data_IF_841608586916
#
_entry.id   IF_841608586916
#
_cell.length_a   1.000
_cell.length_b   1.000
_cell.length_c   1.000
_cell.angle_alpha   90.00
_cell.angle_beta   90.00
_cell.angle_gamma   90.00
#
_symmetry.space_group_name_H-M   'P 1'
#
loop_
_entity.id
_entity.type
_entity.pdbx_description
1 polymer ?
#
# COMPACT_ATOMS: atom_id res chain seq x y z
N UNK A 1 11.58 49.44 31.12
CA UNK A 1 10.44 49.40 30.56
C UNK A 1 10.14 48.08 29.74
N UNK A 2 10.16 47.35 30.26
CA UNK A 2 9.31 46.32 30.90
C UNK A 2 8.26 45.73 30.41
N UNK A 3 7.62 44.77 29.47
CA UNK A 3 6.81 44.09 29.39
C UNK A 3 6.46 42.65 28.77
N UNK A 4 6.65 41.92 29.33
CA UNK A 4 6.82 40.34 28.71
C UNK A 4 5.51 39.83 29.04
N UNK A 5 4.68 38.84 28.16
CA UNK A 5 4.25 37.89 28.03
C UNK A 5 4.47 36.86 27.23
N UNK A 6 4.05 35.28 28.28
CA UNK A 6 4.41 34.30 27.67
C UNK A 6 3.10 33.53 28.12
N UNK A 7 2.44 33.13 27.19
CA UNK A 7 1.24 31.96 27.32
C UNK A 7 1.76 30.45 27.94
N UNK A 8 1.23 30.10 29.36
CA UNK A 8 1.57 28.55 29.79
C UNK A 8 1.12 27.75 29.23
N UNK A 9 1.69 26.90 29.66
CA UNK A 9 1.63 25.10 29.49
C UNK A 9 0.52 24.98 30.52
N UNK A 10 -0.72 24.99 30.50
CA UNK A 10 -1.74 24.00 31.25
C UNK A 10 -1.47 22.22 30.88
N UNK A 11 -0.49 21.54 32.29
CA UNK A 11 -0.71 20.42 32.09
C UNK A 11 -1.97 19.85 32.96
N UNK A 12 -2.57 19.40 32.94
CA UNK A 12 -3.91 18.03 33.55
C UNK A 12 -3.21 16.65 33.55
N UNK A 13 -3.04 15.95 34.65
CA UNK A 13 -2.63 14.83 34.82
C UNK A 13 -3.87 13.56 34.11
N UNK A 14 -3.91 12.91 33.23
CA UNK A 14 -4.77 11.92 32.63
C UNK A 14 -4.74 10.30 34.07
N UNK A 15 -5.58 10.91 34.66
CA UNK A 15 -5.87 9.71 35.30
C UNK A 15 -7.18 8.75 34.84
N UNK A 16 -6.59 7.33 34.51
CA UNK A 16 -7.49 6.31 33.96
C UNK A 16 -8.71 5.72 35.34
N UNK A 17 -9.80 5.49 34.57
CA UNK A 17 -10.88 5.26 34.74
C UNK A 17 -10.64 3.44 34.69
N UNK A 18 -10.91 3.43 36.04
CA UNK A 18 -10.96 1.36 36.10
C UNK A 18 -12.10 0.62 34.97
N UNK A 19 -11.60 -0.70 34.75
CA UNK A 19 -11.91 -1.14 33.78
C UNK A 19 -13.46 -1.61 33.95
N UNK A 20 -14.45 -1.61 33.32
CA UNK A 20 -15.51 -2.18 33.30
C UNK A 20 -15.73 -3.69 33.88
N UNK A 21 -16.69 -4.64 34.70
CA UNK A 21 -16.72 -5.89 34.48
C UNK A 21 -17.95 -6.26 33.94
N UNK A 22 -17.76 -7.22 32.76
CA UNK A 22 -18.49 -7.99 32.09
C UNK A 22 -19.14 -9.35 32.63
N UNK A 23 -20.48 -9.64 32.90
CA UNK A 23 -20.86 -10.62 33.71
C UNK A 23 -21.05 -12.22 33.08
N UNK A 24 -20.46 -12.90 33.52
CA UNK A 24 -20.56 -15.10 33.02
C UNK A 24 -21.87 -14.95 32.37
N UNK A 25 -22.32 -15.29 31.55
CA UNK A 25 -23.45 -15.73 31.04
C UNK A 25 -23.08 -17.43 30.50
N UNK A 26 -23.79 -18.41 31.26
CA UNK A 26 -23.73 -19.56 30.98
C UNK A 26 -24.05 -20.27 29.71
N UNK A 27 -23.53 -21.48 29.46
CA UNK A 27 -23.40 -22.66 28.58
C UNK A 27 -25.11 -23.81 29.00
N UNK A 28 -25.80 -23.83 28.25
CA UNK A 28 -27.08 -24.78 28.32
C UNK A 28 -26.60 -26.06 28.10
N UNK A 29 -26.11 -27.05 28.85
CA UNK A 29 -26.30 -28.67 28.00
C UNK A 29 -27.49 -29.17 27.34
N UNK A 30 -27.25 -29.66 26.62
CA UNK A 30 -28.45 -30.76 25.57
C UNK A 30 -27.80 -32.33 25.01
N UNK A 31 -27.70 -33.26 25.98
CA UNK A 31 -28.32 -34.31 25.21
C UNK A 31 -28.32 -34.99 24.29
N UNK A 32 -27.58 -36.16 24.26
CA UNK A 32 -27.35 -37.18 23.51
C UNK A 32 -29.22 -37.98 23.30
N UNK A 33 -28.94 -38.50 21.86
CA UNK A 33 -30.15 -39.21 21.59
C UNK A 33 -29.43 -40.24 20.43
N UNK A 34 -29.36 -41.22 20.59
CA UNK A 34 -29.12 -42.64 19.54
C UNK A 34 -29.74 -42.72 18.47
N UNK A 35 -29.14 -43.55 17.12
CA UNK A 35 -29.75 -44.66 16.88
C UNK A 35 -28.98 -44.10 14.95
N UNK A 36 -28.59 -45.43 14.30
CA UNK A 36 -28.62 -46.43 14.03
C UNK A 36 -27.28 -47.14 12.83
N UNK A 37 -26.93 -48.50 13.27
CA UNK A 37 -26.31 -49.41 12.46
C UNK A 37 -26.24 -49.48 11.02
N UNK A 38 -24.77 -49.63 10.66
CA UNK A 38 -24.60 -50.71 9.36
C UNK A 38 -23.28 -50.58 8.68
N UNK A 39 -22.60 -51.56 9.46
CA UNK A 39 -22.46 -52.93 8.62
C UNK A 39 -20.61 -52.44 8.06
N UNK A 40 -19.35 -52.48 7.77
CA UNK A 40 -18.63 -53.03 7.47
C UNK A 40 -17.73 -53.54 6.54
N UNK A 41 -16.47 -53.18 6.60
CA UNK A 41 -15.39 -54.19 5.97
C UNK A 41 -13.49 -53.86 6.17
N UNK A 42 -13.32 -54.61 6.87
CA UNK A 42 -11.86 -54.82 6.65
C UNK A 42 -10.71 -55.10 5.85
N UNK A 43 -9.52 -54.77 5.22
CA UNK A 43 -8.17 -55.19 5.13
C UNK A 43 -6.86 -54.41 5.74
N UNK A 44 -6.77 -55.10 6.78
CA UNK A 44 -5.31 -54.98 7.55
C UNK A 44 -4.23 -56.04 6.55
N UNK A 45 -3.26 -55.29 5.60
CA UNK A 45 -2.39 -55.93 5.69
C UNK A 45 -0.85 -55.47 6.82
N UNK A 46 -0.29 -56.56 7.71
CA UNK A 46 0.37 -56.32 8.63
C UNK A 46 2.02 -56.56 7.94
N UNK A 47 3.09 -55.92 8.36
CA UNK A 47 4.68 -56.57 8.35
C UNK A 47 5.47 -55.19 8.52
N UNK A 48 6.45 -54.58 8.90
CA UNK A 48 7.08 -55.44 10.59
C UNK A 48 7.74 -54.30 11.25
N UNK A 49 7.79 -54.15 12.60
CA UNK A 49 8.71 -54.06 13.48
C UNK A 49 9.68 -54.38 13.35
N UNK A 50 11.00 -53.07 13.84
CA UNK A 50 11.76 -53.30 14.86
C UNK A 50 12.54 -51.97 15.11
N UNK A 51 12.37 -51.67 16.41
CA UNK A 51 12.86 -50.51 17.44
C UNK A 51 14.45 -50.44 17.63
N UNK A 52 14.41 -48.40 17.82
CA UNK A 52 15.18 -48.22 18.94
C UNK A 52 14.98 -46.81 19.78
N UNK A 53 14.97 -47.02 20.90
CA UNK A 53 14.87 -46.21 21.87
C UNK A 53 15.48 -45.09 22.19
N UNK A 54 15.19 -44.11 22.31
CA UNK A 54 15.95 -42.66 22.61
C UNK A 54 15.00 -41.71 23.62
N UNK A 55 14.91 -41.72 24.62
CA UNK A 55 15.34 -40.14 25.17
C UNK A 55 13.67 -39.37 25.06
N UNK A 56 12.77 -38.98 26.03
CA UNK A 56 11.97 -38.38 25.94
C UNK A 56 12.90 -36.75 26.90
N UNK A 57 12.76 -35.96 26.10
CA UNK A 57 13.45 -34.38 26.27
C UNK A 57 11.75 -33.63 26.28
N UNK A 58 11.65 -33.34 27.36
CA UNK A 58 10.44 -32.09 27.71
C UNK A 58 10.79 -31.10 26.95
N UNK A 59 10.84 -30.18 26.28
CA UNK A 59 11.51 -28.90 25.33
C UNK A 59 9.89 -28.14 25.76
N UNK A 60 9.96 -27.07 26.26
CA UNK A 60 9.82 -26.08 27.09
C UNK A 60 9.94 -25.06 25.79
N UNK A 61 8.68 -25.23 24.89
CA UNK A 61 8.71 -24.23 23.97
C UNK A 61 8.24 -23.02 24.40
N UNK A 62 9.31 -22.19 25.24
CA UNK A 62 8.72 -20.48 25.45
C UNK A 62 8.57 -19.89 23.89
N UNK A 63 7.19 -19.29 23.80
CA UNK A 63 7.31 -18.29 22.68
C UNK A 63 8.18 -17.21 22.68
N UNK A 64 8.89 -17.81 22.12
CA UNK A 64 9.95 -16.41 21.60
C UNK A 64 9.44 -14.97 20.58
N UNK A 65 8.56 -14.97 20.54
CA UNK A 65 8.27 -13.95 19.49
C UNK A 65 8.30 -12.54 19.68
N UNK A 66 9.08 -11.58 18.95
CA UNK A 66 9.63 -10.57 19.11
C UNK A 66 8.49 -9.83 19.49
N UNK A 67 8.06 -8.89 20.53
CA UNK A 67 7.54 -8.40 21.10
C UNK A 67 7.48 -6.78 20.56
N UNK A 68 8.30 -6.40 20.18
CA UNK A 68 8.80 -4.76 19.64
C UNK A 68 9.96 -4.99 18.09
N UNK A 69 9.56 -4.00 17.64
CA UNK A 69 10.07 -3.87 16.31
C UNK A 69 11.63 -3.42 16.00
N UNK A 70 11.99 -2.53 17.44
CA UNK A 70 13.35 -2.87 18.00
C UNK A 70 13.87 -4.35 18.38
N UNK A 71 13.44 -5.39 18.73
CA UNK A 71 13.70 -6.75 19.26
C UNK A 71 14.02 -7.56 17.80
N UNK A 72 12.65 -7.03 16.98
CA UNK A 72 12.86 -8.26 15.25
C UNK A 72 13.98 -7.63 14.76
N UNK A 73 14.65 -6.16 15.08
CA UNK A 73 15.64 -6.05 14.09
C UNK A 73 17.12 -5.42 14.48
N UNK A 74 17.21 -6.19 15.62
CA UNK A 74 18.59 -6.12 16.72
C UNK A 74 19.52 -7.07 15.95
N UNK A 75 20.63 -6.19 16.11
CA UNK A 75 21.93 -6.70 15.54
C UNK A 75 21.83 -6.63 13.93
N UNK A 76 21.04 -6.28 13.30
CA UNK A 76 20.93 -6.60 11.82
C UNK A 76 20.72 -4.68 11.69
N UNK A 77 19.85 -3.94 12.40
CA UNK A 77 19.49 -2.28 12.20
C UNK A 77 20.43 -1.32 12.97
N UNK A 78 21.01 -0.68 12.41
CA UNK A 78 21.69 0.43 13.27
C UNK A 78 20.65 1.10 14.25
N UNK A 79 21.40 1.22 15.70
CA UNK A 79 20.26 1.75 16.79
C UNK A 79 19.79 3.34 16.43
N UNK A 80 20.32 4.30 15.36
CA UNK A 80 20.13 5.15 15.77
C UNK A 80 18.52 5.29 14.47
N UNK A 81 18.65 4.44 13.37
CA UNK A 81 17.31 4.04 13.29
C UNK A 81 16.35 3.35 13.78
N UNK A 82 16.37 2.42 14.90
CA UNK A 82 15.30 1.79 15.36
C UNK A 82 15.02 2.91 16.37
N UNK A 83 16.01 4.18 17.33
CA UNK A 83 15.25 5.20 17.69
C UNK A 83 14.42 6.08 16.70
N UNK A 84 14.68 6.02 15.72
CA UNK A 84 13.80 6.88 14.69
C UNK A 84 12.30 6.55 14.45
N UNK A 85 12.64 5.22 14.19
CA UNK A 85 11.35 4.55 13.90
C UNK A 85 10.43 4.42 15.30
N UNK A 86 10.89 4.33 16.67
CA UNK A 86 10.20 4.53 17.36
C UNK A 86 9.87 5.96 17.65
N UNK A 87 10.14 6.52 17.47
CA UNK A 87 10.29 8.32 17.94
C UNK A 87 9.05 8.82 16.48
N UNK A 88 9.03 8.23 15.44
CA UNK A 88 7.48 8.44 14.32
C UNK A 88 6.62 7.43 15.17
N UNK A 89 6.63 6.57 15.60
CA UNK A 89 5.34 5.77 16.45
C UNK A 89 5.73 4.42 16.02
N UNK A 90 6.54 3.82 14.78
CA UNK A 90 7.04 2.13 14.71
C UNK A 90 7.37 1.30 16.04
N UNK A 91 6.60 1.07 16.78
CA UNK A 91 6.79 0.38 17.94
C UNK A 91 6.44 -1.18 17.91
N UNK A 92 5.20 -1.37 17.35
CA UNK A 92 4.63 -2.70 17.39
C UNK A 92 5.39 -3.22 15.71
N UNK A 93 5.66 -4.48 15.66
CA UNK A 93 5.58 -4.79 14.33
C UNK A 93 4.44 -4.90 13.36
N UNK A 94 4.18 -4.89 12.33
CA UNK A 94 3.02 -5.22 12.09
C UNK A 94 3.18 -7.18 11.95
N UNK A 95 2.03 -8.13 11.18
CA UNK A 95 1.85 -9.35 10.91
C UNK A 95 3.50 -9.37 9.41
N UNK A 96 2.82 -8.64 8.09
CA UNK A 96 3.63 -8.66 7.87
C UNK A 96 5.20 -8.40 7.72
N UNK A 97 5.48 -7.28 8.43
CA UNK A 97 7.14 -7.15 9.48
C UNK A 97 7.49 -8.62 10.10
N UNK A 98 7.09 -9.09 11.17
CA UNK A 98 7.15 -10.32 11.53
C UNK A 98 7.95 -11.13 10.42
N UNK A 99 6.56 -11.83 9.56
CA UNK A 99 7.09 -12.64 8.26
C UNK A 99 8.20 -12.27 7.46
N UNK A 100 8.65 -11.06 7.07
CA UNK A 100 8.95 -10.43 6.26
C UNK A 100 10.70 -10.29 6.96
N UNK A 101 11.30 -9.54 7.73
CA UNK A 101 12.28 -8.91 8.37
C UNK A 101 13.11 -10.21 8.63
N UNK A 102 13.35 -11.52 9.02
CA UNK A 102 13.66 -12.57 8.95
C UNK A 102 14.05 -12.77 7.78
N UNK A 103 13.36 -13.39 6.28
CA UNK A 103 13.84 -13.46 5.30
C UNK A 103 14.94 -12.50 4.79
N UNK A 104 14.07 -11.45 4.58
CA UNK A 104 14.84 -9.94 4.18
C UNK A 104 16.22 -10.20 4.78
N UNK A 105 16.59 -10.37 6.23
CA UNK A 105 17.63 -9.99 6.81
C UNK A 105 18.70 -11.65 6.76
N UNK A 106 17.84 -12.71 6.05
CA UNK A 106 18.80 -13.59 5.45
C UNK A 106 19.37 -13.57 4.14
N UNK A 107 19.47 -12.02 3.45
CA UNK A 107 19.96 -11.78 2.12
C UNK A 107 19.04 -12.96 1.11
N UNK A 108 17.96 -13.07 1.53
CA UNK A 108 17.39 -13.23 0.37
C UNK A 108 16.22 -12.46 -0.48
N UNK A 109 16.04 -13.17 -1.62
CA UNK A 109 15.05 -12.15 -2.77
C UNK A 109 13.58 -12.45 -1.88
N UNK A 110 13.10 -11.20 -2.21
CA UNK A 110 11.82 -12.09 -1.34
C UNK A 110 9.95 -11.09 -2.39
N UNK A 111 9.55 -11.84 -2.61
CA UNK A 111 8.24 -11.21 -3.19
C UNK A 111 7.23 -11.21 -1.68
N UNK A 112 7.23 -10.39 -1.52
CA UNK A 112 6.15 -9.26 -0.21
C UNK A 112 4.72 -9.11 -0.65
N UNK A 113 3.46 -10.20 -0.67
CA UNK A 113 2.53 -10.00 -0.83
C UNK A 113 1.77 -9.78 0.03
N UNK A 114 1.32 -8.55 0.30
CA UNK A 114 0.13 -8.08 1.36
C UNK A 114 -0.13 -6.98 1.29
N UNK A 115 -1.81 -6.90 1.68
CA UNK A 115 -2.05 -5.44 1.25
C UNK A 115 -1.83 -3.87 1.40
N UNK A 116 -2.12 -3.28 1.34
CA UNK A 116 -1.73 -1.64 1.48
C UNK A 116 -2.02 -1.02 2.81
N UNK A 117 -0.94 -0.54 3.42
CA UNK A 117 -0.95 0.06 4.65
C UNK A 117 -0.15 -1.22 5.51
N UNK A 118 -0.70 -2.43 5.27
CA UNK A 118 0.12 -3.24 6.27
C UNK A 118 1.92 -3.33 6.22
N UNK A 119 2.26 -2.55 5.82
CA UNK A 119 4.05 -2.20 6.60
C UNK A 119 5.00 -2.56 5.62
N UNK A 120 4.54 -3.17 4.36
CA UNK A 120 5.64 -3.10 3.41
C UNK A 120 7.25 -2.43 3.14
N UNK A 121 6.36 -0.96 2.96
CA UNK A 121 7.81 0.25 2.83
C UNK A 121 8.43 -0.15 4.38
N UNK A 122 8.06 0.25 5.53
CA UNK A 122 8.82 0.12 6.20
C UNK A 122 9.78 -1.08 6.20
N UNK A 123 9.32 -2.25 6.35
CA UNK A 123 9.83 -3.54 6.17
C UNK A 123 11.47 -3.75 5.33
N UNK A 124 11.17 -3.34 3.88
CA UNK A 124 11.98 -2.74 3.05
C UNK A 124 13.17 -2.28 3.44
N UNK A 125 12.71 -0.97 4.15
CA UNK A 125 13.34 0.28 4.46
C UNK A 125 14.41 -0.30 5.62
N UNK A 126 14.18 -0.94 6.40
CA UNK A 126 14.90 -1.04 7.46
C UNK A 126 16.00 -2.82 6.77
N UNK A 127 15.70 -3.59 6.11
CA UNK A 127 16.34 -4.00 5.50
C UNK A 127 17.63 -3.09 4.80
N UNK A 128 17.26 -2.38 4.03
CA UNK A 128 18.16 -1.38 3.25
C UNK A 128 18.96 -0.26 4.25
N UNK A 129 18.70 0.25 5.10
CA UNK A 129 19.97 0.87 6.32
C UNK A 129 20.32 -0.39 7.66
N UNK A 130 20.36 -1.37 6.98
CA UNK A 130 20.96 -2.65 7.67
C UNK A 130 22.19 -3.06 6.77
N UNK A 131 21.89 -2.82 5.53
CA UNK A 131 23.08 -3.05 5.03
C UNK A 131 24.04 -1.82 3.91
N UNK A 132 23.73 -0.63 3.79
CA UNK A 132 23.88 0.66 3.39
C UNK A 132 25.04 0.94 3.96
N UNK A 133 26.23 1.51 3.80
CA UNK A 133 27.01 2.53 3.97
C UNK A 133 27.21 3.47 4.13
N UNK A 134 26.71 4.45 4.67
CA UNK A 134 26.68 6.15 4.56
C UNK A 134 27.87 6.92 4.35
N UNK A 135 29.13 5.98 4.64
CA UNK A 135 30.12 6.46 3.93
C UNK A 135 30.90 6.22 3.06
N UNK A 136 29.92 5.47 2.00
CA UNK A 136 30.55 4.91 0.76
C UNK A 136 29.75 6.06 0.19
N UNK A 137 30.09 7.04 -1.20
CA UNK A 137 29.33 7.77 -2.40
C UNK A 137 29.11 7.10 -3.46
N UNK A 138 27.98 6.11 -3.08
CA UNK A 138 27.86 5.79 -4.10
C UNK A 138 26.16 5.10 -4.06
N UNK A 139 25.17 4.84 -5.07
CA UNK A 139 23.59 4.72 -4.81
C UNK A 139 24.59 2.73 -4.81
N UNK A 140 23.53 2.55 -3.22
CA UNK A 140 23.51 1.23 -3.09
C UNK A 140 22.39 0.43 -2.72
N UNK A 141 21.04 1.24 -2.60
CA UNK A 141 20.15 0.66 -2.73
C UNK A 141 18.52 1.73 -3.93
N UNK A 142 18.14 0.83 -4.45
CA UNK A 142 17.02 1.69 -5.47
C UNK A 142 15.93 1.08 -5.46
N UNK A 143 14.84 1.67 -4.96
CA UNK A 143 13.57 1.77 -4.73
C UNK A 143 12.81 2.18 -5.99
N UNK A 144 11.87 1.47 -6.84
CA UNK A 144 11.29 1.53 -7.81
C UNK A 144 9.67 2.03 -7.87
N UNK A 145 9.21 2.77 -7.68
CA UNK A 145 7.84 3.01 -7.27
C UNK A 145 7.19 3.46 -9.10
N UNK A 146 6.05 2.93 -9.00
CA UNK A 146 4.81 3.09 -10.30
C UNK A 146 4.65 4.58 -10.33
N UNK A 147 4.49 5.60 -9.01
CA UNK A 147 4.14 7.05 -8.97
C UNK A 147 4.88 7.80 -8.47
N UNK A 148 4.72 9.27 -8.81
CA UNK A 148 5.08 10.18 -8.04
C UNK A 148 4.72 10.35 -6.36
N UNK A 149 3.66 10.14 -6.84
CA UNK A 149 2.95 10.24 -5.22
C UNK A 149 3.34 8.92 -4.51
N UNK A 150 3.14 8.13 -4.63
CA UNK A 150 3.84 6.91 -3.74
C UNK A 150 5.62 7.00 -3.54
N UNK A 151 6.04 7.39 -4.45
CA UNK A 151 7.67 7.98 -3.98
C UNK A 151 7.86 9.36 -3.44
N UNK A 152 6.94 9.92 -3.23
CA UNK A 152 7.36 11.20 -2.29
C UNK A 152 6.95 10.40 -0.79
N UNK A 153 5.54 9.52 -0.61
CA UNK A 153 5.52 8.87 0.52
C UNK A 153 6.46 8.24 0.73
N UNK A 154 7.23 7.20 0.14
CA UNK A 154 8.37 6.18 0.80
C UNK A 154 9.34 6.98 0.80
N UNK A 155 9.95 8.03 0.13
CA UNK A 155 10.90 9.44 0.80
C UNK A 155 10.84 9.90 1.69
N UNK A 156 9.61 10.31 2.19
CA UNK A 156 9.15 11.11 3.28
C UNK A 156 9.53 9.96 4.68
N UNK A 157 9.36 8.97 4.18
CA UNK A 157 9.44 7.73 5.18
C UNK A 157 10.82 7.42 5.48
N UNK A 158 11.52 7.23 4.29
CA UNK A 158 13.32 6.92 4.23
C UNK A 158 14.28 7.96 4.77
N UNK A 159 13.90 8.99 5.07
CA UNK A 159 14.18 10.29 5.20
C UNK A 159 13.88 10.44 6.52
N UNK A 160 12.93 10.45 6.88
CA UNK A 160 12.61 10.29 8.74
C UNK A 160 13.51 9.60 9.70
N UNK A 161 13.40 8.44 8.80
CA UNK A 161 14.11 6.93 9.62
C UNK A 161 15.91 7.15 9.13
N UNK A 162 16.12 8.16 8.16
CA UNK A 162 17.65 8.44 7.80
C UNK A 162 18.12 9.92 8.85
N UNK A 163 17.72 10.57 9.56
CA UNK A 163 17.56 12.12 10.37
C UNK A 163 18.81 11.86 10.93
N UNK A 164 19.76 12.56 10.88
CA UNK A 164 20.77 12.86 11.58
C UNK A 164 20.85 12.08 13.34
N UNK A 165 21.46 11.38 14.02
CA UNK A 165 21.89 11.42 15.24
C UNK A 165 23.58 12.53 15.02
N UNK A 166 23.82 12.86 16.41
CA UNK A 166 24.18 14.30 16.48
C UNK A 166 26.26 13.69 16.39
N UNK A 167 26.27 12.34 15.60
CA UNK A 167 27.80 11.98 15.62
C UNK A 167 28.29 11.18 14.55
N UNK A 168 27.01 10.74 13.50
CA UNK A 168 27.13 10.02 12.17
C UNK A 168 26.76 11.10 11.10
N UNK A 169 27.64 10.55 9.56
CA UNK A 169 26.88 11.18 8.48
C UNK A 169 26.13 10.35 8.23
N UNK A 170 24.90 11.44 7.82
CA UNK A 170 23.51 11.27 7.58
C UNK A 170 24.03 10.37 6.48
N UNK A 171 23.04 8.89 6.10
CA UNK A 171 22.56 8.26 4.94
C UNK A 171 22.08 9.10 4.13
N UNK A 172 22.48 9.71 3.02
CA UNK A 172 21.88 10.18 1.87
C UNK A 172 20.45 9.64 1.07
N UNK A 173 19.12 10.15 0.80
CA UNK A 173 18.24 9.72 0.25
C UNK A 173 17.76 10.57 -0.43
N UNK A 174 18.13 10.48 -2.21
CA UNK A 174 17.41 11.19 -3.08
C UNK A 174 16.17 10.50 -3.48
N UNK A 175 15.55 11.46 -3.97
CA UNK A 175 14.15 11.32 -4.90
C UNK A 175 14.50 11.59 -6.28
N UNK A 176 14.15 10.63 -7.38
CA UNK A 176 14.44 11.23 -8.50
C UNK A 176 12.74 10.83 -9.12
N UNK A 177 12.27 12.01 -9.22
CA UNK A 177 10.37 11.84 -9.16
C UNK A 177 10.09 12.37 -10.39
N UNK A 178 9.55 12.14 -11.76
CA UNK A 178 9.45 12.76 -12.57
C UNK A 178 8.82 14.40 -12.50
N UNK A 179 9.67 15.29 -12.81
CA UNK A 179 9.19 16.59 -12.34
C UNK A 179 10.50 17.98 -12.89
N UNK A 180 10.24 18.95 -13.16
CA UNK A 180 11.31 19.96 -13.37
C UNK A 180 12.68 20.34 -12.82
N UNK A 181 13.10 19.16 -11.70
CA UNK A 181 14.03 19.33 -10.95
C UNK A 181 15.53 18.42 -11.17
N UNK A 182 15.46 17.63 -12.27
CA UNK A 182 16.21 16.78 -13.37
C UNK A 182 17.62 17.35 -13.26
N UNK A 183 17.35 18.74 -13.48
CA UNK A 183 18.70 19.60 -14.07
C UNK A 183 19.49 19.99 -12.52
N UNK A 184 18.44 20.00 -11.09
CA UNK A 184 19.20 20.35 -9.98
C UNK A 184 20.07 19.21 -9.90
N UNK A 185 19.16 17.88 -9.82
CA UNK A 185 19.54 16.57 -9.31
C UNK A 185 21.10 15.95 -9.89
N UNK A 186 21.06 16.79 -11.35
CA UNK A 186 22.56 16.21 -11.73
C UNK A 186 23.93 16.58 -11.73
N UNK A 187 24.06 17.87 -11.23
CA UNK A 187 25.14 18.54 -10.55
C UNK A 187 25.30 17.72 -9.22
N UNK A 188 24.52 17.68 -7.98
CA UNK A 188 24.96 16.94 -7.00
C UNK A 188 24.82 15.37 -7.26
N UNK A 189 24.25 14.40 -7.92
CA UNK A 189 24.21 13.35 -8.55
C UNK A 189 26.43 12.98 -8.63
N UNK A 190 27.10 13.79 -9.47
CA UNK A 190 28.03 13.76 -10.27
C UNK A 190 29.45 14.05 -8.67
N UNK A 191 28.98 14.89 -7.53
CA UNK A 191 29.64 15.64 -6.71
C UNK A 191 29.53 14.33 -5.35
N UNK A 192 28.52 13.96 -4.76
CA UNK A 192 27.61 13.25 -3.61
C UNK A 192 26.73 12.36 -3.63
N UNK A 193 26.96 10.84 -4.80
CA UNK A 193 26.36 10.18 -5.04
C UNK A 193 25.19 9.75 -4.09
N UNK A 194 23.87 9.51 -3.52
CA UNK A 194 22.77 9.33 -2.86
C UNK A 194 23.61 7.49 -2.58
N UNK A 195 23.46 7.67 -1.19
CA UNK A 195 23.72 5.96 -0.93
C UNK A 195 22.15 5.09 -1.27
N UNK A 196 20.67 6.02 -0.83
CA UNK A 196 19.45 5.28 -1.79
C UNK A 196 18.83 6.74 -2.44
N UNK A 197 18.33 5.96 -3.42
CA UNK A 197 17.70 6.44 -4.16
C UNK A 197 15.84 6.28 -4.40
N UNK A 198 15.02 6.98 -4.91
CA UNK A 198 13.60 6.36 -5.03
C UNK A 198 13.29 6.88 -6.08
N UNK A 199 13.17 6.02 -7.08
CA UNK A 199 12.27 6.94 -8.40
C UNK A 199 11.46 6.00 -9.27
N UNK A 200 10.90 7.17 -10.04
CA UNK A 200 9.77 6.67 -11.07
C UNK A 200 10.54 5.79 -12.09
N UNK A 201 10.21 4.87 -12.41
CA UNK A 201 10.78 4.04 -13.62
C UNK A 201 11.12 4.85 -15.03
N UNK A 202 10.00 5.84 -15.48
CA UNK A 202 10.33 6.39 -16.25
C UNK A 202 11.45 7.90 -16.17
N UNK A 203 12.32 8.60 -14.98
CA UNK A 203 12.67 9.61 -14.78
C UNK A 203 14.23 8.38 -14.25
N UNK A 204 14.51 7.32 -13.89
CA UNK A 204 15.42 6.17 -13.55
C UNK A 204 16.01 6.41 -14.97
N UNK A 205 14.94 5.72 -15.74
CA UNK A 205 15.14 5.39 -17.61
C UNK A 205 15.97 6.46 -17.81
N UNK A 206 16.02 7.34 -18.06
CA UNK A 206 16.22 9.26 -18.42
C UNK A 206 17.73 9.16 -17.96
N UNK A 207 17.59 8.91 -16.42
CA UNK A 207 18.69 9.00 -15.99
C UNK A 207 20.37 7.96 -16.24
N UNK A 208 20.08 6.58 -16.41
CA UNK A 208 20.75 6.27 -16.44
C UNK A 208 20.65 6.18 -18.02
N UNK A 209 19.94 6.49 -19.07
CA UNK A 209 20.24 6.61 -20.57
C UNK A 209 21.42 7.79 -21.03
N UNK A 210 21.27 8.48 -19.99
CA UNK A 210 22.52 9.79 -20.27
C UNK A 210 23.47 9.43 -19.26
N UNK A 211 23.44 8.43 -19.23
CA UNK A 211 24.95 7.93 -18.29
C UNK A 211 25.21 9.05 -17.11
N UNK A 212 23.97 9.47 -16.46
CA UNK A 212 24.17 10.54 -15.31
C UNK A 212 24.33 9.42 -13.74
N UNK A 213 23.62 8.44 -13.91
CA UNK A 213 23.50 7.61 -12.58
C UNK A 213 24.04 6.49 -12.39
N UNK A 214 25.05 6.13 -11.72
CA UNK A 214 25.88 4.61 -11.68
C UNK A 214 25.31 3.45 -10.87
N UNK A 215 25.36 2.83 -11.52
CA UNK A 215 24.31 1.76 -10.51
C UNK A 215 25.38 0.37 -9.87
N UNK A 216 26.69 0.81 -10.53
CA UNK A 216 27.27 -0.35 -10.34
C UNK A 216 27.84 -1.00 -8.97
N UNK A 217 27.10 -0.32 -7.90
CA UNK A 217 27.84 -0.97 -6.10
C UNK A 217 26.63 -1.20 -5.73
N UNK A 218 25.27 -1.29 -6.65
CA UNK A 218 23.88 -1.29 -6.07
C UNK A 218 23.80 -2.92 -5.51
N UNK A 219 23.33 -3.54 -4.61
CA UNK A 219 23.23 -4.19 -3.31
C UNK A 219 21.92 -4.96 -2.92
N UNK A 220 20.91 -3.64 -3.61
CA UNK A 220 19.29 -3.75 -2.98
C UNK A 220 18.41 -3.16 -3.97
N UNK A 221 17.69 -3.42 -4.89
CA UNK A 221 16.92 -3.36 -5.57
C UNK A 221 15.34 -3.69 -5.33
N UNK A 222 14.53 -2.59 -5.03
CA UNK A 222 13.19 -2.89 -4.46
C UNK A 222 12.18 -2.48 -5.80
N UNK A 223 10.97 -2.96 -5.80
CA UNK A 223 10.21 -2.93 -7.04
C UNK A 223 8.82 -2.87 -6.47
N UNK A 224 8.12 -1.35 -6.16
CA UNK A 224 7.15 -1.33 -5.16
C UNK A 224 5.95 -1.12 -5.87
N UNK A 225 5.02 -1.54 -5.49
CA UNK A 225 3.66 -1.81 -6.62
C UNK A 225 3.36 -2.44 -7.38
N UNK A 226 4.34 -3.71 -7.71
CA UNK A 226 4.52 -4.42 -9.07
C UNK A 226 3.08 -4.81 -9.94
N UNK A 227 2.06 -4.77 -9.32
CA UNK A 227 0.57 -5.31 -10.07
C UNK A 227 0.39 -3.85 -10.46
N UNK A 228 0.69 -2.52 -10.30
CA UNK A 228 0.35 -1.43 -11.02
C UNK A 228 1.74 -1.42 -12.71
N UNK A 229 2.93 -1.28 -11.71
CA UNK A 229 3.81 -1.65 -12.70
C UNK A 229 3.96 -2.49 -14.14
N UNK A 230 3.16 -3.69 -13.98
CA UNK A 230 3.41 -4.72 -14.93
C UNK A 230 2.09 -4.86 -15.64
N UNK A 231 0.84 -3.91 -15.08
CA UNK A 231 -0.32 -3.28 -15.98
C UNK A 231 -0.18 -2.54 -17.55
N UNK A 232 1.15 -1.27 -17.38
CA UNK A 232 1.17 -0.74 -17.97
C UNK A 232 2.39 -1.45 -19.10
N UNK A 233 1.77 -1.17 -20.77
CA UNK A 233 2.13 -2.21 -21.39
C UNK A 233 3.76 -1.49 -21.73
N UNK A 234 4.11 0.01 -21.55
CA UNK A 234 5.28 0.87 -21.78
C UNK A 234 6.14 0.45 -20.91
N UNK A 235 5.45 0.74 -19.53
CA UNK A 235 6.24 0.45 -18.62
C UNK A 235 7.10 -0.55 -18.34
N UNK A 236 6.60 -2.16 -18.28
CA UNK A 236 6.79 -3.42 -18.53
C UNK A 236 8.19 -3.59 -19.25
N UNK A 237 7.88 -3.19 -20.54
CA UNK A 237 9.65 -3.62 -21.06
C UNK A 237 10.53 -2.67 -20.71
N UNK A 238 10.00 -1.31 -19.90
CA UNK A 238 11.85 -0.93 -19.10
C UNK A 238 12.16 -1.40 -18.02
N UNK A 239 11.16 -1.84 -17.03
CA UNK A 239 11.22 -2.66 -16.40
C UNK A 239 12.04 -3.90 -16.33
N UNK A 240 11.69 -4.56 -17.25
CA UNK A 240 12.25 -6.11 -17.34
C UNK A 240 13.98 -5.78 -17.75
N UNK A 241 14.04 -4.70 -18.49
CA UNK A 241 15.67 -4.34 -19.31
C UNK A 241 16.13 -4.08 -17.55
N UNK A 242 15.88 -3.26 -16.74
CA UNK A 242 16.18 -2.85 -15.60
C UNK A 242 16.34 -4.19 -14.74
N UNK A 243 15.88 -4.53 -14.62
CA UNK A 243 15.77 -5.98 -13.93
C UNK A 243 17.02 -7.45 -14.79
N UNK A 244 16.82 -6.97 -15.84
CA UNK A 244 17.52 -8.27 -16.52
C UNK A 244 19.19 -7.75 -16.24
N UNK A 245 19.49 -5.96 -16.59
CA UNK A 245 20.62 -5.55 -16.09
C UNK A 245 21.24 -6.25 -14.67
N UNK A 246 20.32 -5.75 -13.68
CA UNK A 246 20.59 -5.80 -12.41
C UNK A 246 21.03 -7.64 -11.98
N UNK A 247 20.28 -8.31 -12.57
CA UNK A 247 20.53 -9.50 -12.58
C UNK A 247 22.01 -10.25 -12.67
N UNK A 248 23.21 -9.21 -13.32
CA UNK A 248 24.14 -9.87 -13.64
C UNK A 248 25.50 -9.33 -12.54
N UNK A 249 24.62 -8.91 -11.14
CA UNK A 249 25.33 -8.26 -10.36
C UNK A 249 25.61 -9.31 -9.03
N UNK A 250 26.53 -9.88 -8.54
CA UNK A 250 26.52 -11.34 -7.88
C UNK A 250 26.27 -10.76 -6.28
N UNK A 251 26.43 -9.46 -5.69
CA UNK A 251 25.71 -9.45 -4.19
C UNK A 251 24.31 -8.71 -3.97
N UNK A 252 23.66 -9.30 -5.02
CA UNK A 252 22.32 -8.41 -5.00
C UNK A 252 21.54 -8.84 -4.18
N UNK A 253 20.17 -8.31 -3.73
CA UNK A 253 18.98 -8.57 -3.53
C UNK A 253 17.50 -7.94 -4.06
N UNK A 254 17.05 -8.73 -4.14
CA UNK A 254 15.80 -8.16 -5.27
C UNK A 254 14.40 -8.59 -4.56
N UNK A 255 13.58 -6.83 -4.27
CA UNK A 255 12.40 -7.39 -3.42
C UNK A 255 11.12 -6.65 -4.45
N UNK A 256 10.43 -7.57 -4.71
CA UNK A 256 9.14 -7.04 -5.30
C UNK A 256 7.78 -7.30 -4.09
N UNK A 257 7.41 -6.25 -3.91
CA UNK A 257 6.29 -5.43 -2.72
C UNK A 257 5.22 -4.94 -3.43
N UNK A 258 4.40 -5.80 -3.28
CA UNK A 258 2.33 -5.84 -4.14
C UNK A 258 1.42 -6.11 -3.06
N UNK A 259 0.72 -4.96 -3.20
CA UNK A 259 -0.77 -5.09 -2.34
C UNK A 259 -1.54 -6.52 -2.86
N UNK A 260 -1.85 -6.70 -4.43
CA UNK A 260 -2.34 -7.84 -5.17
C UNK A 260 -0.73 -8.48 -6.38
N UNK A 261 -1.12 -9.66 -6.60
CA UNK A 261 -0.08 -10.26 -7.87
C UNK A 261 -1.28 -11.38 -7.85
N UNK A 262 -1.86 -11.39 -8.84
CA UNK A 262 -3.14 -12.54 -9.61
C UNK A 262 -1.84 -13.33 -10.72
N UNK A 263 -2.40 -14.47 -10.39
CA UNK A 263 -1.33 -16.05 -10.46
C UNK A 263 0.06 -15.31 -9.40
N UNK A 264 -0.11 -15.02 -8.20
CA UNK A 264 1.38 -15.03 -7.82
C UNK A 264 2.72 -16.47 -7.56
N UNK A 265 2.04 -17.37 -7.78
CA UNK A 265 2.71 -18.60 -8.08
C UNK A 265 3.25 -18.62 -9.42
N UNK A 266 2.36 -17.86 -10.50
CA UNK A 266 3.17 -17.91 -11.40
C UNK A 266 4.26 -16.95 -12.01
N UNK A 267 4.02 -15.54 -11.53
CA UNK A 267 4.85 -14.53 -10.75
C UNK A 267 6.18 -15.15 -9.82
N UNK A 268 6.18 -15.78 -9.30
CA UNK A 268 7.08 -16.03 -8.59
C UNK A 268 8.25 -16.91 -9.48
N UNK A 269 7.31 -17.93 -10.42
CA UNK A 269 7.75 -18.61 -11.36
C UNK A 269 8.68 -17.76 -12.53
N UNK A 270 7.73 -16.86 -13.09
CA UNK A 270 8.56 -16.07 -13.96
C UNK A 270 10.06 -15.01 -13.57
N UNK A 271 9.56 -14.87 -12.10
CA UNK A 271 10.84 -14.00 -11.60
C UNK A 271 12.43 -14.96 -11.65
N UNK A 272 12.05 -16.04 -11.20
CA UNK A 272 13.32 -17.32 -11.40
C UNK A 272 13.68 -17.31 -12.83
N UNK A 273 12.71 -17.77 -13.68
CA UNK A 273 12.78 -18.03 -15.50
C UNK A 273 13.81 -16.74 -15.82
N UNK A 274 13.47 -15.88 -15.82
CA UNK A 274 13.56 -14.56 -16.32
C UNK A 274 14.78 -13.95 -15.42
N UNK A 275 15.01 -15.02 -14.42
CA UNK A 275 16.50 -14.19 -13.69
C UNK A 275 16.78 -13.08 -12.94
N UNK A 276 15.51 -12.48 -12.77
CA UNK A 276 14.69 -11.24 -12.00
C UNK A 276 15.14 -11.44 -10.74
N UNK A 277 14.97 -12.63 -9.81
CA UNK A 277 15.11 -12.97 -8.81
C UNK A 277 16.40 -14.30 -8.41
N UNK A 278 16.87 -14.38 -7.41
CA UNK A 278 17.44 -15.68 -7.29
C UNK A 278 16.61 -16.93 -7.34
N UNK A 279 17.27 -18.52 -7.41
CA UNK A 279 16.51 -19.39 -7.70
C UNK A 279 15.45 -19.60 -6.22
N UNK A 280 16.47 -19.32 -5.23
CA UNK A 280 15.90 -19.74 -3.69
C UNK A 280 14.86 -18.26 -2.97
N UNK A 281 14.18 -17.36 -3.82
CA UNK A 281 13.15 -16.51 -3.88
C UNK A 281 12.38 -16.89 -2.73
N UNK A 282 11.39 -16.43 -1.59
CA UNK A 282 11.23 -16.50 -0.91
C UNK A 282 9.42 -15.76 -1.27
N UNK A 283 8.39 -16.05 -1.16
CA UNK A 283 7.11 -15.27 -1.44
C UNK A 283 6.38 -15.33 0.07
N UNK A 284 6.44 -14.43 0.82
CA UNK A 284 5.81 -14.02 2.00
C UNK A 284 4.73 -13.55 1.70
N UNK A 285 3.53 -14.33 1.43
CA UNK A 285 2.47 -13.90 1.77
C UNK A 285 1.54 -13.80 2.63
N UNK A 286 1.29 -12.88 2.99
CA UNK A 286 0.47 -12.76 4.23
C UNK A 286 -1.01 -12.23 4.26
N UNK A 287 -1.79 -13.29 3.78
CA UNK A 287 -3.01 -13.03 3.55
C UNK A 287 -4.49 -13.79 4.35
N UNK A 288 -4.39 -12.61 5.09
CA UNK A 288 -5.65 -12.65 5.89
C UNK A 288 -6.45 -11.88 4.69
N UNK A 289 -7.35 -12.94 4.25
CA UNK A 289 -8.88 -12.53 3.81
C UNK A 289 -9.66 -11.88 5.11
N UNK A 290 -9.13 -11.15 5.46
CA UNK A 290 -10.05 -10.34 6.51
C UNK A 290 -11.16 -9.59 6.30
N UNK A 291 -12.33 -9.59 6.72
CA UNK A 291 -13.34 -8.72 6.58
C UNK A 291 -12.74 -7.40 6.01
N UNK A 292 -13.68 -6.50 5.31
CA UNK A 292 -13.07 -5.62 5.44
C UNK A 292 -13.13 -4.64 6.86
N UNK A 293 -12.66 -3.39 6.69
CA UNK A 293 -12.83 -2.69 8.44
C UNK A 293 -14.32 -2.50 8.92
N UNK A 294 -14.66 -2.67 9.86
CA UNK A 294 -16.15 -2.58 10.37
C UNK A 294 -16.66 -0.99 10.46
N UNK A 295 -15.25 0.11 10.00
CA UNK A 295 -15.83 1.20 9.89
C UNK A 295 -16.23 1.59 8.41
N UNK A 296 -15.90 0.60 7.65
CA UNK A 296 -16.42 1.11 6.11
C UNK A 296 -17.57 0.08 5.78
N UNK A 297 -18.71 1.23 5.10
CA UNK A 297 -19.86 0.86 4.65
C UNK A 297 -20.21 0.61 3.54
N UNK A 298 -20.15 -0.22 3.07
CA UNK A 298 -20.59 -0.72 1.18
C UNK A 298 -21.76 -0.42 1.25
N UNK A 299 -22.13 0.36 0.06
CA UNK A 299 -23.48 0.88 -0.73
C UNK A 299 -23.64 0.84 -2.10
N UNK A 300 -24.83 0.53 -2.52
CA UNK A 300 -24.69 0.68 -3.55
C UNK A 300 -26.12 1.27 -4.44
N UNK A 301 -25.95 1.38 -5.59
CA UNK A 301 -27.95 2.41 -6.65
C UNK A 301 -27.11 1.67 -7.73
N UNK A 302 -28.65 0.84 -7.89
CA UNK A 302 -29.13 0.60 -9.33
C UNK A 302 -29.78 1.76 -10.31
N UNK A 303 -29.09 2.38 -11.07
CA UNK A 303 -30.01 3.12 -11.72
C UNK A 303 -29.56 2.95 -13.72
N UNK A 304 -30.28 3.72 -14.62
CA UNK A 304 -30.07 3.43 -16.09
C UNK A 304 -28.62 4.44 -16.50
N UNK A 305 -27.83 3.90 -17.38
CA UNK A 305 -26.89 4.30 -18.45
C UNK A 305 -26.60 6.04 -18.14
N UNK A 306 -28.09 6.61 -18.06
CA UNK A 306 -28.71 8.16 -18.66
C UNK A 306 -28.64 8.62 -17.01
N UNK A 307 -28.90 7.98 -16.39
CA UNK A 307 -29.12 8.12 -14.88
C UNK A 307 -28.32 8.57 -13.92
N UNK A 308 -27.31 8.11 -14.27
CA UNK A 308 -25.89 8.26 -13.35
C UNK A 308 -25.26 9.56 -13.30
N UNK A 309 -24.91 10.29 -14.20
CA UNK A 309 -25.01 11.79 -13.88
C UNK A 309 -25.34 12.32 -12.43
N UNK A 310 -27.15 12.02 -12.82
CA UNK A 310 -28.23 12.85 -12.14
C UNK A 310 -28.26 11.97 -10.88
N UNK A 311 -28.01 10.69 -10.56
CA UNK A 311 -28.19 9.52 -9.38
C UNK A 311 -26.92 10.28 -8.84
N UNK A 312 -25.67 10.34 -9.19
CA UNK A 312 -24.35 10.70 -8.16
C UNK A 312 -24.77 11.84 -7.71
N UNK A 313 -24.92 13.19 -8.31
CA UNK A 313 -25.40 14.78 -8.15
C UNK A 313 -26.32 14.37 -6.72
N UNK A 314 -27.58 13.94 -6.73
CA UNK A 314 -28.33 13.30 -5.85
C UNK A 314 -27.82 12.48 -4.39
N UNK A 315 -26.66 11.96 -5.19
CA UNK A 315 -25.40 11.02 -3.73
C UNK A 315 -24.83 12.10 -2.99
N UNK A 316 -24.54 13.16 -4.03
CA UNK A 316 -23.90 14.20 -3.59
C UNK A 316 -24.42 15.24 -2.35
N UNK A 317 -25.46 15.72 -2.46
CA UNK A 317 -26.46 15.89 -2.02
C UNK A 317 -27.35 15.93 -1.03
N UNK A 318 -27.11 14.46 -0.92
CA UNK A 318 -27.95 13.69 0.25
C UNK A 318 -26.90 13.26 1.42
N UNK A 319 -25.60 13.04 1.01
CA UNK A 319 -24.42 12.97 2.01
C UNK A 319 -24.22 13.25 2.51
N UNK A 320 -24.01 14.92 1.47
CA UNK A 320 -23.11 16.00 1.84
C UNK A 320 -21.58 15.70 2.56
N UNK A 321 -20.87 15.09 1.62
CA UNK A 321 -19.61 14.21 2.10
C UNK A 321 -18.95 15.67 2.83
N UNK A 322 -18.13 15.47 4.05
CA UNK A 322 -16.82 16.46 4.22
C UNK A 322 -15.70 16.39 3.07
N UNK A 323 -15.10 15.06 2.53
CA UNK A 323 -14.29 14.90 1.38
C UNK A 323 -14.68 13.49 0.82
N UNK A 324 -14.76 13.62 -0.34
CA UNK A 324 -15.09 12.53 -1.43
C UNK A 324 -14.11 11.94 -2.54
N UNK A 325 -13.67 11.34 -2.66
CA UNK A 325 -13.05 10.41 -3.91
C UNK A 325 -13.99 9.75 -5.35
N UNK A 326 -14.27 10.37 -5.81
CA UNK A 326 -14.75 10.18 -7.32
C UNK A 326 -14.24 9.50 -8.50
N UNK A 327 -13.93 8.13 -8.28
CA UNK A 327 -13.58 6.63 -9.25
C UNK A 327 -14.63 6.83 -10.57
N UNK A 328 -14.16 7.13 -11.96
CA UNK A 328 -14.47 7.25 -13.17
C UNK A 328 -13.74 5.99 -13.56
N UNK A 329 -14.19 5.68 -15.06
CA UNK A 329 -13.16 4.96 -15.45
C UNK A 329 -12.57 5.28 -16.86
N UNK A 330 -11.44 4.64 -17.04
CA UNK A 330 -10.75 4.79 -17.91
C UNK A 330 -11.16 5.03 -19.06
N UNK A 331 -10.89 6.18 -19.79
CA UNK A 331 -11.00 6.50 -21.23
C UNK A 331 -10.12 5.40 -22.23
N UNK A 332 -11.05 4.49 -23.35
CA UNK A 332 -10.83 3.80 -24.24
C UNK A 332 -9.89 4.15 -24.93
N UNK A 333 -8.47 3.56 -25.61
CA UNK A 333 -7.37 4.34 -26.05
C UNK A 333 -8.30 4.70 -27.88
N UNK A 334 -9.81 4.18 -28.17
CA UNK A 334 -10.29 4.65 -29.35
C UNK A 334 -10.76 5.86 -29.25
N UNK A 335 -11.60 6.32 -27.97
CA UNK A 335 -12.04 7.65 -27.92
C UNK A 335 -10.57 8.89 -27.58
N UNK A 336 -9.92 7.95 -26.92
CA UNK A 336 -8.81 9.14 -27.01
C UNK A 336 -8.29 9.31 -28.41
N UNK A 337 -8.13 8.33 -29.15
CA UNK A 337 -7.53 8.99 -30.52
C UNK A 337 -8.59 9.40 -31.42
N UNK A 338 -9.85 9.49 -30.74
CA UNK A 338 -11.08 10.32 -31.69
C UNK A 338 -10.70 11.60 -31.13
N UNK A 339 -10.56 12.30 -30.16
CA UNK A 339 -10.32 13.77 -29.71
C UNK A 339 -11.52 13.85 -28.94
N UNK A 340 -11.91 12.49 -28.44
CA UNK A 340 -13.38 12.92 -27.17
C UNK A 340 -12.58 13.36 -25.76
N UNK A 341 -13.19 14.14 -25.50
CA UNK A 341 -12.95 14.66 -23.99
C UNK A 341 -13.06 13.34 -23.04
N UNK A 342 -12.09 13.21 -21.65
CA UNK A 342 -11.65 12.37 -20.74
C UNK A 342 -13.37 12.16 -19.96
N UNK A 343 -13.89 11.28 -20.14
CA UNK A 343 -15.36 10.55 -19.11
C UNK A 343 -14.39 11.76 -17.80
N UNK A 344 -13.42 11.89 -17.01
CA UNK A 344 -13.54 12.23 -15.37
C UNK A 344 -13.61 14.15 -15.74
N UNK A 345 -13.57 14.95 -17.09
CA UNK A 345 -13.37 15.89 -17.20
C UNK A 345 -15.29 16.35 -17.54
N UNK A 346 -15.81 15.44 -18.83
CA UNK A 346 -17.01 15.62 -18.52
C UNK A 346 -17.97 15.83 -17.53
N UNK A 347 -17.11 14.71 -16.32
CA UNK A 347 -18.05 14.69 -15.02
C UNK A 347 -17.68 15.80 -14.29
N UNK A 348 -16.20 16.47 -14.15
CA UNK A 348 -16.47 17.69 -13.26
C UNK A 348 -16.92 18.97 -13.84
N UNK A 349 -16.82 18.85 -15.27
CA UNK A 349 -17.98 20.04 -15.68
C UNK A 349 -19.33 19.59 -15.65
N UNK A 350 -20.10 18.59 -15.68
CA UNK A 350 -21.45 18.39 -15.04
C UNK A 350 -21.32 18.91 -13.28
N UNK A 351 -20.70 18.71 -12.77
CA UNK A 351 -20.66 18.84 -11.68
C UNK A 351 -20.36 20.03 -11.04
N UNK A 352 -19.86 21.62 -11.73
CA UNK A 352 -19.07 22.41 -11.90
C UNK A 352 -20.49 23.31 -11.91
N UNK A 353 -21.61 23.05 -13.03
CA UNK A 353 -22.76 23.33 -13.40
C UNK A 353 -23.67 23.24 -12.41
N UNK A 354 -23.64 21.95 -11.86
CA UNK A 354 -24.76 21.49 -10.81
C UNK A 354 -24.83 21.74 -9.54
N UNK A 355 -23.41 22.44 -8.85
CA UNK A 355 -23.38 21.90 -7.73
C UNK A 355 -22.96 23.95 -7.00
N UNK A 356 -23.80 24.67 -6.62
CA UNK A 356 -24.04 25.88 -6.20
C UNK A 356 -22.38 26.45 -5.39
N UNK A 357 -20.86 25.45 -5.95
CA UNK A 357 -19.97 26.47 -5.23
C UNK A 357 -19.31 25.71 -4.18
N UNK A 358 -20.26 25.02 -3.32
CA UNK A 358 -20.05 24.82 -1.96
C UNK A 358 -18.65 24.20 -1.56
N UNK A 359 -18.32 22.93 -2.51
CA UNK A 359 -17.44 22.37 -1.99
C UNK A 359 -16.38 22.53 -3.43
N UNK A 360 -15.28 22.47 -2.95
CA UNK A 360 -14.12 22.73 -3.91
C UNK A 360 -14.02 21.29 -4.69
N UNK A 361 -14.26 21.58 -5.90
CA UNK A 361 -14.12 20.42 -6.60
C UNK A 361 -13.09 19.86 -7.83
N UNK A 362 -12.16 18.71 -7.78
CA UNK A 362 -10.24 18.63 -8.15
C UNK A 362 -10.34 17.83 -9.05
N UNK A 363 -10.06 18.09 -10.39
CA UNK A 363 -9.99 17.11 -11.49
C UNK A 363 -8.14 16.51 -10.81
N UNK A 364 -8.56 15.12 -11.10
CA UNK A 364 -7.01 14.32 -11.34
C UNK A 364 -7.08 13.68 -12.72
N UNK A 365 -6.10 13.89 -13.28
CA UNK A 365 -6.01 13.30 -14.32
C UNK A 365 -4.35 12.84 -14.84
N UNK A 366 -4.24 11.39 -15.51
CA UNK A 366 -3.10 11.23 -15.83
C UNK A 366 -2.34 11.73 -16.79
N UNK A 367 -2.33 12.52 -17.51
CA UNK A 367 -1.74 13.14 -18.13
C UNK A 367 -1.37 14.69 -17.13
N UNK A 368 -1.87 15.23 -16.39
CA UNK A 368 -1.53 16.35 -16.20
C UNK A 368 -0.35 16.62 -15.54
N UNK A 369 -0.01 18.03 -15.98
CA UNK A 369 1.51 18.16 -16.07
C UNK A 369 1.98 18.13 -14.59
N UNK A 370 3.36 17.99 -14.10
CA UNK A 370 4.00 18.21 -12.67
C UNK A 370 3.39 19.20 -11.68
N UNK A 371 3.33 20.83 -12.24
CA UNK A 371 2.82 21.73 -11.70
C UNK A 371 1.33 21.41 -11.15
N UNK A 372 0.96 21.95 -12.05
CA UNK A 372 -0.40 21.35 -11.92
C UNK A 372 -1.67 20.45 -11.11
N UNK A 373 -0.82 19.04 -11.54
CA UNK A 373 -1.06 18.21 -10.64
C UNK A 373 -0.79 18.45 -8.83
N UNK A 374 0.35 19.02 -8.88
CA UNK A 374 1.20 19.73 -7.28
C UNK A 374 -0.09 20.33 -6.50
N UNK A 375 -0.18 21.57 -7.65
CA UNK A 375 -0.96 22.52 -7.06
C UNK A 375 -2.36 21.62 -6.85
N UNK A 376 -2.99 21.06 -7.35
CA UNK A 376 -4.28 21.06 -7.58
C UNK A 376 -4.21 20.06 -6.12
N UNK A 377 -3.40 18.93 -5.61
CA UNK A 377 -3.21 18.41 -4.58
C UNK A 377 -3.20 18.70 -3.10
N UNK A 378 -2.29 19.94 -3.56
CA UNK A 378 -2.15 21.10 -2.45
C UNK A 378 -3.50 21.70 -1.80
N UNK A 379 -4.00 22.22 -3.21
CA UNK A 379 -5.78 22.83 -2.54
C UNK A 379 -6.58 22.18 -2.02
N UNK A 380 -6.59 20.77 -2.41
CA UNK A 380 -7.71 19.80 -1.77
C UNK A 380 -7.02 19.36 -0.14
N UNK A 381 -5.45 19.82 -0.03
CA UNK A 381 -5.15 19.56 1.40
C UNK A 381 -5.28 20.39 2.37
N UNK A 382 -5.91 21.91 1.44
CA UNK A 382 -5.84 23.33 2.69
C UNK A 382 -7.18 23.78 2.72
N UNK A 383 -8.32 23.05 1.33
CA UNK A 383 -9.26 23.75 1.81
C UNK A 383 -10.35 22.88 3.16
N UNK A 384 -9.68 21.49 3.53
CA UNK A 384 -10.44 20.59 4.69
C UNK A 384 -11.68 19.95 4.24
N UNK A 385 -12.34 20.63 2.99
CA UNK A 385 -13.52 19.84 2.20
C UNK A 385 -13.50 19.83 0.78
N UNK A 386 -13.60 18.36 0.15
CA UNK A 386 -13.33 18.75 -1.15
C UNK A 386 -13.76 17.64 -2.40
N UNK A 387 -14.12 17.26 -3.08
CA UNK A 387 -14.71 16.19 -3.97
C UNK A 387 -13.30 16.17 -5.21
N UNK A 388 -12.60 15.50 -5.12
CA UNK A 388 -11.80 14.89 -5.79
C UNK A 388 -12.24 13.72 -7.04
N UNK A 389 -12.55 14.26 -8.89
CA UNK A 389 -12.59 13.24 -9.11
C UNK A 389 -11.83 12.89 -10.26
N UNK A 390 -11.40 11.17 -10.44
CA UNK A 390 -10.24 10.48 -10.81
C UNK A 390 -10.45 9.26 -11.31
N UNK A 391 -9.11 8.33 -12.40
CA UNK A 391 -9.57 7.27 -12.63
C UNK A 391 -8.05 6.53 -11.49
N UNK A 392 -8.33 5.46 -11.48
CA UNK A 392 -7.73 4.24 -10.68
C UNK A 392 -6.16 4.75 -11.05
N UNK A 393 -5.55 4.87 -12.13
CA UNK A 393 -4.41 5.10 -12.34
C UNK A 393 -4.42 6.69 -11.68
N UNK A 394 -4.93 7.53 -12.29
CA UNK A 394 -4.46 8.54 -11.86
C UNK A 394 -4.36 9.27 -10.14
N UNK A 395 -5.55 8.54 -9.23
CA UNK A 395 -5.23 8.36 -7.85
C UNK A 395 -4.03 7.85 -7.12
N UNK A 396 -3.64 6.66 -7.86
CA UNK A 396 -2.54 5.51 -7.34
C UNK A 396 -1.61 6.53 -6.54
N UNK A 397 -1.26 6.22 -5.71
CA UNK A 397 -0.31 6.74 -4.32
C UNK A 397 -0.45 8.09 -3.93
N UNK A 398 -2.28 8.02 -4.11
CA UNK A 398 -2.74 9.59 -4.02
C UNK A 398 -3.12 9.37 -1.87
N UNK A 399 -2.39 9.80 -1.68
CA UNK A 399 -2.66 9.95 0.02
C UNK A 399 -3.51 11.03 0.68
N UNK A 400 -4.94 10.90 1.01
CA UNK A 400 -5.66 12.18 1.47
C UNK A 400 -6.17 11.02 2.72
N UNK A 401 -5.81 11.18 3.91
CA UNK A 401 -6.26 10.55 4.97
C UNK A 401 -7.88 11.08 5.65
N UNK A 402 -7.74 11.90 5.26
CA UNK A 402 -8.87 12.70 5.49
C UNK A 402 -10.41 12.08 4.59
N UNK A 403 -10.26 11.90 3.74
CA UNK A 403 -11.80 11.03 3.18
C UNK A 403 -12.65 10.70 3.43
N UNK A 404 -13.92 10.75 3.38
CA UNK A 404 -14.97 9.79 4.41
C UNK A 404 -15.39 9.06 3.14
N UNK A 405 -15.83 9.99 2.14
CA UNK A 405 -16.72 8.73 0.71
C UNK A 405 -15.79 8.55 -0.50
N UNK A 406 -15.88 7.65 -0.40
CA UNK A 406 -15.40 6.62 -1.82
C UNK A 406 -16.92 6.79 -3.11
N UNK A 407 -16.86 7.34 -3.90
CA UNK A 407 -18.01 6.77 -5.22
C UNK A 407 -17.27 6.51 -6.13
N UNK A 408 -17.90 5.11 -6.26
CA UNK A 408 -17.33 3.99 -7.66
C UNK A 408 -19.01 4.76 -8.88
N UNK A 409 -18.14 5.96 -9.54
CA UNK A 409 -19.14 6.10 -10.43
C UNK A 409 -18.87 5.32 -11.94
N UNK A 410 -17.82 4.26 -12.34
CA UNK A 410 -17.89 3.35 -12.71
C UNK A 410 -17.25 2.43 -11.92
N UNK A 411 -18.44 1.33 -11.95
CA UNK A 411 -17.79 -0.01 -11.25
C UNK A 411 -16.23 -0.84 -11.28
N UNK A 412 -15.25 -0.74 -10.30
CA UNK A 412 -13.86 -0.87 -10.91
C UNK A 412 -13.75 -2.85 -11.13
N UNK A 413 -12.79 -2.51 -12.69
CA UNK A 413 -12.73 -4.08 -13.25
C UNK A 413 -12.75 -5.24 -12.31
N UNK A 414 -12.29 -5.42 -10.66
CA UNK A 414 -12.10 -6.70 -10.30
C UNK A 414 -12.47 -6.29 -8.94
N UNK A 415 -12.65 -7.65 -8.27
CA UNK A 415 -12.35 -7.22 -6.70
C UNK A 415 -10.60 -6.39 -6.05
N UNK A 416 -9.80 -6.95 -6.48
CA UNK A 416 -8.56 -5.77 -6.09
C UNK A 416 -8.36 -4.25 -6.23
N UNK A 417 -9.20 -3.70 -7.09
CA UNK A 417 -9.50 -2.48 -7.97
C UNK A 417 -9.94 -1.90 -6.65
N UNK A 418 -11.43 -2.50 -6.74
CA UNK A 418 -12.80 -2.21 -5.25
C UNK A 418 -11.77 -2.22 -4.18
N UNK A 419 -11.02 -3.00 -3.86
CA UNK A 419 -10.18 -3.10 -2.46
C UNK A 419 -9.27 -1.59 -2.39
N UNK A 420 -8.38 -1.58 -3.25
CA UNK A 420 -7.57 -0.24 -3.43
C UNK A 420 -8.54 1.28 -3.30
N UNK A 421 -9.65 1.26 -3.71
CA UNK A 421 -10.58 2.55 -3.91
C UNK A 421 -11.24 2.50 -2.91
N UNK A 422 -11.93 1.46 -1.93
CA UNK A 422 -12.73 1.45 -0.72
C UNK A 422 -11.24 2.03 -0.16
N UNK A 423 -9.86 1.25 -0.37
CA UNK A 423 -8.63 1.68 1.20
C UNK A 423 -8.27 3.05 1.04
N UNK A 424 -8.74 3.74 0.14
CA UNK A 424 -8.49 5.50 0.05
C UNK A 424 -8.85 6.03 1.43
N UNK A 425 -10.41 5.63 2.05
CA UNK A 425 -11.08 5.80 3.11
C UNK A 425 -10.86 4.85 4.08
N UNK A 426 -10.93 5.39 5.58
CA UNK A 426 -10.66 4.89 6.71
C UNK A 426 -9.42 4.77 6.92
N UNK A 427 -8.69 5.80 6.55
CA UNK A 427 -6.68 5.65 6.77
C UNK A 427 -6.54 6.49 7.50
N UNK A 428 -7.26 7.57 9.01
CA UNK A 428 -6.88 8.19 9.88
C UNK A 428 -7.04 7.37 10.92
N UNK A 429 -5.72 7.08 11.86
CA UNK A 429 -5.63 6.13 12.81
C UNK A 429 -6.89 6.33 14.08
N UNK A 430 -6.69 5.57 14.87
CA UNK A 430 -7.92 5.79 15.50
C UNK A 430 -8.79 7.02 15.42
N UNK A 431 -9.98 6.71 14.75
CA UNK A 431 -10.88 7.59 13.86
C UNK A 431 -11.82 6.56 14.17
N UNK A 432 -13.15 7.09 15.13
CA UNK A 432 -14.42 6.44 14.53
C UNK A 432 -15.31 7.06 13.46
N UNK A 433 -15.22 8.19 12.50
CA UNK A 433 -15.82 8.10 11.95
C UNK A 433 -16.35 7.27 11.09
N UNK A 434 -17.68 7.31 10.89
CA UNK A 434 -18.18 5.92 9.59
C UNK A 434 -17.52 6.73 7.79
N UNK A 435 -17.04 5.68 7.55
CA UNK A 435 -16.61 5.92 6.21
C UNK A 435 -17.41 4.77 5.48
N UNK A 436 -17.25 5.70 4.01
CA UNK A 436 -18.86 4.94 3.03
C UNK A 436 -18.07 4.57 1.58
N UNK A 437 -18.39 3.63 0.83
CA UNK A 437 -18.36 3.41 -0.28
C UNK A 437 -19.84 2.85 -1.06
N UNK A 438 -20.08 4.07 -2.04
CA UNK A 438 -20.98 3.51 -2.57
C UNK A 438 -20.83 3.75 -4.09
N UNK A 439 -21.10 2.82 -4.92
CA UNK A 439 -21.32 1.86 -6.05
C UNK A 439 -22.26 2.45 -6.99
N UNK A 440 -22.46 3.01 -7.90
CA UNK A 440 -23.54 3.07 -8.94
C UNK A 440 -23.23 2.51 -10.14
N UNK A 441 -23.94 1.76 -10.18
CA UNK A 441 -24.21 0.09 -11.02
C UNK A 441 -25.49 0.17 -11.54
N UNK A 442 -25.13 -0.09 -13.26
CA UNK A 442 -26.67 -1.23 -13.18
C UNK A 442 -27.10 -2.17 -13.17
N UNK A 443 -27.90 -2.29 -13.81
CA UNK A 443 -28.85 -4.08 -13.43
C UNK A 443 -27.84 -5.00 -14.18
N UNK A 444 -27.61 -4.70 -14.97
CA UNK A 444 -26.41 -5.58 -15.56
C UNK A 444 -25.16 -5.92 -14.56
N UNK A 445 -24.55 -4.95 -14.10
CA UNK A 445 -23.89 -5.20 -12.85
C UNK A 445 -23.41 -5.46 -11.55
N UNK A 446 -24.75 -5.65 -11.28
CA UNK A 446 -25.16 -6.25 -9.97
C UNK A 446 -24.12 -7.56 -9.86
N UNK A 447 -24.01 -8.79 -10.66
CA UNK A 447 -23.14 -9.78 -10.80
C UNK A 447 -22.04 -9.69 -10.31
N UNK A 448 -21.31 -8.48 -11.07
CA UNK A 448 -20.23 -7.99 -10.54
C UNK A 448 -19.72 -7.77 -9.17
N UNK A 449 -20.34 -6.56 -8.55
CA UNK A 449 -20.62 -5.87 -7.57
C UNK A 449 -20.62 -7.47 -6.29
N UNK A 450 -21.82 -8.28 -6.79
CA UNK A 450 -21.84 -9.71 -5.81
C UNK A 450 -20.67 -10.47 -5.74
N UNK A 451 -20.09 -10.42 -6.77
CA UNK A 451 -18.34 -11.69 -7.26
C UNK A 451 -17.38 -10.38 -6.06
N UNK A 452 -17.52 -9.45 -6.36
CA UNK A 452 -16.62 -8.84 -5.01
C UNK A 452 -16.93 -8.77 -3.30
N UNK A 453 -18.39 -8.97 -3.10
CA UNK A 453 -18.77 -9.04 -1.85
C UNK A 453 -18.27 -10.16 -1.52
N UNK A 454 -18.17 -11.39 -2.33
CA UNK A 454 -18.00 -12.90 -1.87
C UNK A 454 -16.44 -12.78 -1.96
N UNK A 455 -15.89 -12.17 -2.72
CA UNK A 455 -14.12 -12.42 -3.02
C UNK A 455 -13.69 -11.54 -1.70
N UNK A 456 -14.05 -10.29 -1.11
CA UNK A 456 -13.58 -9.45 -0.35
C UNK A 456 -14.45 -9.86 0.56
N UNK A 457 -15.52 -10.45 1.25
CA UNK A 457 -16.19 -10.50 2.23
C UNK A 457 -16.77 -9.77 3.19
N UNK A 458 -17.27 -8.76 2.38
CA UNK A 458 -17.98 -7.83 2.78
C UNK A 458 -19.95 -7.64 2.34
N UNK A 459 -20.55 -6.93 3.09
CA UNK A 459 -21.90 -7.00 2.81
C UNK A 459 -22.47 -5.39 2.64
N UNK A 460 -23.22 -5.28 0.70
CA UNK A 460 -23.17 -4.15 0.47
C UNK A 460 -24.74 -3.93 0.24
N UNK A 461 -25.49 -2.81 0.95
CA UNK A 461 -26.61 -1.98 1.48
C UNK A 461 -27.76 -1.54 -0.48
N UNK A 462 -28.22 -2.28 -0.56
CA UNK A 462 -29.04 -1.47 -2.20
C UNK A 462 -29.48 0.28 -1.05
N UNK A 463 -29.40 1.59 -2.04
CA UNK A 463 -29.92 2.62 -1.71
C UNK A 463 -30.78 2.67 -2.78
N UNK A 464 -32.67 2.96 -2.26
CA UNK A 464 -33.48 2.97 -3.33
C UNK A 464 -33.76 4.65 -3.08
N UNK A 465 -33.11 5.03 -4.44
CA UNK A 465 -33.11 6.78 -4.68
C UNK A 465 -34.42 7.13 -5.98
#
# INVERSE_FOLDING_TARGET
>A
MACSSTPHLHSLPWSFPAKPLWPSLARPNCTASSSSNRTLLSLSISASLSSASVGHIDVETMNDTPSTLRELCKGHVPDHVLLRAEEVGFITPTHVQRETLPVLFSGRDCVIHAQTGSGKTLAYLLLIFSIVNPQRSSVQALIVVPTRELGIQVTKVARALAAKSLEQKSCTVMALLDGGTLLRHKSWLKVEPPAIVIATLKSLCQMLDKHILKLDNMCVLVIDEVDFMFNSSKEVSSLKKLLTNYSSIKNRQTIFASASIPQHKRFVYDCIQQKWTKGDVVHVHVNPVHPMPSCLYHKFVICGKRERYSTLLHLLQSDTPQSAIIFVGEQSEKSKKAGNAPPTTLLIEFLKTSLDGCMELVLLEEEMNFNQRATSLTDVKQSGSYILVATDIAARGVDLPETTHIYNFDIPKDAVNYLHRAGRTGRKPFSDSACFVTSVITAEERFVLQRFENELMFHCEELFI
#
